data_IF_947463456056
#
_entry.id   IF_947463456056
#
_cell.length_a   1.000
_cell.length_b   1.000
_cell.length_c   1.000
_cell.angle_alpha   90.00
_cell.angle_beta   90.00
_cell.angle_gamma   90.00
#
_symmetry.space_group_name_H-M   'P 1'
#
loop_
_entity.id
_entity.type
_entity.pdbx_description
1 polymer ?
#
# COMPACT_ATOMS: atom_id res chain seq x y z
N UNK A 1 72.05 43.10 -46.60
CA UNK A 1 71.33 41.39 -47.34
C UNK A 1 70.33 40.73 -46.94
N UNK A 2 69.51 41.00 -47.96
CA UNK A 2 68.97 41.29 -49.08
C UNK A 2 67.34 40.84 -49.34
N UNK A 3 66.77 41.42 -49.92
CA UNK A 3 65.26 41.55 -50.24
C UNK A 3 65.30 40.47 -51.53
N UNK A 4 63.92 39.74 -50.98
CA UNK A 4 63.20 38.88 -52.04
C UNK A 4 61.46 39.06 -51.98
N UNK A 5 60.61 39.03 -52.31
CA UNK A 5 60.00 39.33 -53.50
C UNK A 5 59.08 38.23 -54.25
N UNK A 6 57.74 38.08 -54.35
CA UNK A 6 56.91 38.06 -54.87
C UNK A 6 56.18 36.79 -55.38
N UNK A 7 55.16 37.22 -55.89
CA UNK A 7 53.80 36.16 -56.49
C UNK A 7 52.94 35.65 -55.33
N UNK A 8 51.73 35.67 -55.66
CA UNK A 8 50.39 36.25 -56.89
C UNK A 8 49.44 36.11 -55.74
N UNK A 9 48.61 37.16 -56.19
CA UNK A 9 47.47 38.15 -56.84
C UNK A 9 46.50 37.35 -57.23
N UNK A 10 44.96 38.02 -57.19
CA UNK A 10 43.94 37.85 -57.92
C UNK A 10 42.99 35.96 -58.05
N UNK A 11 41.49 36.08 -57.34
CA UNK A 11 40.53 37.21 -58.06
C UNK A 11 39.30 37.12 -57.62
N UNK A 12 38.58 38.38 -57.05
CA UNK A 12 37.06 37.78 -57.29
C UNK A 12 36.27 37.84 -56.58
N UNK A 13 35.40 38.71 -55.49
CA UNK A 13 34.55 39.44 -55.66
C UNK A 13 33.11 38.82 -56.14
N UNK A 14 31.91 38.66 -55.36
CA UNK A 14 30.96 39.18 -55.37
C UNK A 14 30.20 39.66 -54.12
N UNK A 15 29.76 41.03 -54.02
CA UNK A 15 28.61 41.57 -53.02
C UNK A 15 27.52 41.42 -53.43
N UNK A 16 27.18 40.90 -52.24
CA UNK A 16 25.45 41.87 -51.96
C UNK A 16 24.84 41.67 -50.77
N UNK A 17 24.95 42.87 -49.94
CA UNK A 17 24.06 43.24 -49.12
C UNK A 17 22.59 41.95 -48.46
N UNK A 18 22.97 42.13 -46.98
CA UNK A 18 21.59 42.17 -46.49
C UNK A 18 21.60 43.07 -44.69
N UNK A 19 20.21 43.27 -44.73
CA UNK A 19 20.50 44.77 -43.59
C UNK A 19 20.23 43.94 -42.53
N UNK A 20 21.40 44.71 -41.70
CA UNK A 20 20.93 44.92 -40.60
C UNK A 20 20.28 45.88 -39.95
N UNK A 21 19.18 45.12 -39.22
CA UNK A 21 17.99 46.24 -38.47
C UNK A 21 17.61 46.05 -37.37
N UNK A 22 18.39 47.37 -36.55
CA UNK A 22 17.96 47.94 -34.96
C UNK A 22 16.94 47.60 -34.75
N UNK A 23 17.05 46.52 -33.83
CA UNK A 23 15.91 46.19 -32.59
C UNK A 23 15.91 47.43 -31.86
N UNK A 24 14.39 48.25 -31.78
CA UNK A 24 13.94 49.13 -31.05
C UNK A 24 12.89 48.29 -30.33
N UNK A 25 13.32 48.51 -28.94
CA UNK A 25 12.40 48.36 -27.64
C UNK A 25 10.45 48.79 -27.84
N UNK A 26 9.89 47.56 -27.87
CA UNK A 26 8.13 47.77 -28.10
C UNK A 26 7.36 46.94 -27.02
N UNK A 27 7.49 47.61 -26.07
CA UNK A 27 7.02 47.19 -24.39
C UNK A 27 5.50 47.07 -24.33
N UNK A 28 5.03 47.46 -25.76
CA UNK A 28 3.52 47.07 -25.53
C UNK A 28 2.78 45.75 -26.26
N UNK A 29 4.22 44.66 -26.66
CA UNK A 29 3.83 43.85 -27.13
C UNK A 29 3.58 42.31 -25.44
N UNK A 30 3.18 42.91 -24.29
CA UNK A 30 2.79 42.15 -23.41
C UNK A 30 1.62 41.41 -23.20
N UNK A 31 0.40 42.35 -24.12
CA UNK A 31 -0.95 42.65 -23.31
C UNK A 31 -1.55 41.21 -24.79
N UNK A 32 -0.67 41.23 -25.66
CA UNK A 32 -1.14 40.62 -26.87
C UNK A 32 -1.11 38.76 -27.23
N UNK A 33 -0.57 38.55 -26.30
CA UNK A 33 -0.47 36.81 -26.62
C UNK A 33 -1.25 35.99 -26.03
N UNK A 34 -2.65 35.13 -26.44
CA UNK A 34 -3.33 34.07 -26.22
C UNK A 34 -5.10 34.50 -26.04
N UNK A 35 -5.80 35.48 -26.19
CA UNK A 35 -7.00 35.44 -27.01
C UNK A 35 -6.55 34.36 -28.72
N UNK A 36 -6.38 32.99 -28.41
CA UNK A 36 -6.84 32.20 -29.44
C UNK A 36 -7.22 31.11 -28.52
N UNK A 37 -8.42 31.57 -29.62
CA UNK A 37 -9.95 30.41 -29.70
C UNK A 37 -10.84 30.63 -28.53
N UNK A 38 -12.11 31.92 -28.90
CA UNK A 38 -13.50 31.52 -28.54
C UNK A 38 -13.52 29.94 -29.26
N UNK A 39 -13.10 29.04 -28.73
CA UNK A 39 -13.46 27.75 -28.99
C UNK A 39 -15.24 27.20 -28.76
N UNK A 40 -16.07 27.94 -29.72
CA UNK A 40 -17.55 27.96 -29.44
C UNK A 40 -17.58 26.31 -29.12
N UNK A 41 -18.15 25.97 -27.58
CA UNK A 41 -18.12 24.41 -27.76
C UNK A 41 -18.90 23.49 -28.75
N UNK A 42 -18.60 22.64 -29.20
CA UNK A 42 -19.51 21.76 -30.40
C UNK A 42 -21.08 21.55 -29.50
N UNK A 43 -21.99 21.99 -30.59
CA UNK A 43 -23.37 22.12 -29.38
C UNK A 43 -23.87 20.76 -28.93
N UNK A 44 -23.33 19.38 -29.74
CA UNK A 44 -23.57 18.24 -29.01
C UNK A 44 -22.76 17.79 -27.90
N UNK A 45 -21.70 18.11 -27.53
CA UNK A 45 -21.14 17.95 -26.64
C UNK A 45 -21.76 19.62 -25.24
N UNK A 46 -21.72 20.38 -26.12
CA UNK A 46 -22.62 21.52 -24.63
C UNK A 46 -24.07 20.86 -24.11
N UNK A 47 -24.74 20.22 -25.13
CA UNK A 47 -26.06 19.59 -24.73
C UNK A 47 -25.67 18.62 -23.93
N UNK A 48 -24.87 17.63 -24.51
CA UNK A 48 -24.44 16.44 -23.31
C UNK A 48 -24.21 17.40 -22.13
N UNK A 49 -23.44 18.18 -21.50
CA UNK A 49 -22.92 18.41 -20.03
C UNK A 49 -24.45 19.20 -19.78
N UNK A 50 -25.33 19.70 -20.74
CA UNK A 50 -26.24 20.06 -19.77
C UNK A 50 -27.35 19.17 -19.32
N UNK A 51 -27.18 18.53 -19.94
CA UNK A 51 -28.17 17.00 -19.56
C UNK A 51 -27.51 16.15 -18.66
N UNK A 52 -26.27 16.29 -18.01
CA UNK A 52 -26.12 15.97 -17.18
C UNK A 52 -26.79 16.19 -15.25
N UNK A 53 -26.76 14.87 -14.67
CA UNK A 53 -28.01 14.94 -13.51
C UNK A 53 -27.33 13.91 -12.42
N UNK A 54 -27.04 14.84 -11.50
CA UNK A 54 -26.62 14.47 -9.92
C UNK A 54 -27.40 14.05 -9.12
N UNK A 55 -28.86 13.24 -8.96
CA UNK A 55 -29.37 13.04 -7.33
C UNK A 55 -29.08 12.97 -6.32
N UNK A 56 -29.80 12.69 -5.20
CA UNK A 56 -29.10 13.06 -4.15
C UNK A 56 -30.60 12.69 -3.11
N UNK A 57 -30.06 11.95 -1.90
CA UNK A 57 -31.01 11.55 -1.40
C UNK A 57 -30.40 12.68 0.36
N UNK A 58 -31.88 12.71 0.67
CA UNK A 58 -31.47 14.03 1.87
C UNK A 58 -30.36 13.94 2.87
N UNK A 59 -30.36 12.34 3.55
CA UNK A 59 -29.39 12.09 4.56
C UNK A 59 -27.92 11.77 3.84
N UNK A 60 -27.63 11.02 2.55
CA UNK A 60 -26.46 10.37 1.65
C UNK A 60 -25.52 11.37 1.37
N UNK A 61 -25.62 13.24 0.92
CA UNK A 61 -25.28 13.42 0.43
C UNK A 61 -24.03 14.77 1.08
N UNK A 62 -23.34 15.58 0.10
CA UNK A 62 -22.99 16.76 0.76
C UNK A 62 -23.29 17.95 -0.84
N UNK A 63 -23.81 18.73 -0.29
CA UNK A 63 -24.04 19.48 -1.13
C UNK A 63 -23.06 20.50 -1.94
N UNK A 64 -21.62 20.22 -1.16
CA UNK A 64 -20.58 20.65 -1.80
C UNK A 64 -19.96 19.58 -2.90
N UNK A 65 -20.20 18.30 -2.59
CA UNK A 65 -19.32 17.48 -3.36
C UNK A 65 -20.36 17.27 -4.74
N UNK A 66 -19.08 17.01 -6.21
CA UNK A 66 -19.87 16.88 -7.33
C UNK A 66 -19.39 16.29 -8.40
N UNK A 67 -20.32 16.16 -8.84
CA UNK A 67 -19.89 14.60 -10.11
C UNK A 67 -19.13 15.49 -11.18
N UNK A 68 -17.85 15.33 -11.61
CA UNK A 68 -16.71 15.17 -12.21
C UNK A 68 -16.75 14.69 -13.86
N UNK A 69 -17.07 15.46 -14.75
CA UNK A 69 -17.30 14.79 -16.04
C UNK A 69 -16.14 15.34 -16.97
N UNK A 70 -15.61 14.59 -17.40
CA UNK A 70 -14.53 14.63 -18.14
C UNK A 70 -14.71 14.11 -19.67
N UNK A 71 -14.23 15.26 -20.96
CA UNK A 71 -14.93 14.44 -21.81
C UNK A 71 -13.72 15.46 -23.03
N UNK A 72 -12.75 13.97 -23.55
CA UNK A 72 -11.32 14.81 -24.59
C UNK A 72 -11.17 13.65 -25.37
N UNK A 73 -11.66 13.93 -26.32
CA UNK A 73 -11.22 13.32 -27.46
C UNK A 73 -11.96 11.97 -27.70
N UNK A 74 -13.45 12.06 -27.79
CA UNK A 74 -14.57 11.19 -27.75
C UNK A 74 -14.18 9.76 -26.42
N UNK A 75 -13.22 10.61 -25.35
CA UNK A 75 -13.22 9.59 -24.19
C UNK A 75 -14.48 10.42 -23.43
N UNK A 76 -15.37 9.99 -22.36
CA UNK A 76 -15.75 10.16 -21.52
C UNK A 76 -15.11 9.36 -20.49
N UNK A 77 -15.30 9.87 -18.91
CA UNK A 77 -14.96 9.66 -17.67
C UNK A 77 -15.39 10.57 -16.80
N UNK A 78 -15.86 9.40 -15.78
CA UNK A 78 -16.67 10.50 -14.82
C UNK A 78 -15.72 10.25 -13.18
N UNK A 79 -15.81 11.18 -12.19
CA UNK A 79 -15.36 11.09 -11.16
C UNK A 79 -16.13 11.74 -10.28
N UNK A 80 -15.65 12.31 -8.65
CA UNK A 80 -16.35 12.75 -8.09
C UNK A 80 -15.50 14.02 -7.89
N UNK A 81 -15.67 15.06 -7.22
CA UNK A 81 -14.76 16.30 -6.67
C UNK A 81 -15.58 16.83 -5.31
N UNK A 82 -14.79 17.64 -4.57
CA UNK A 82 -15.46 18.63 -3.75
C UNK A 82 -14.94 20.21 -3.48
N UNK A 83 -16.10 21.15 -3.71
CA UNK A 83 -15.33 22.34 -3.68
C UNK A 83 -15.20 23.29 -2.61
N UNK A 84 -13.53 23.16 -2.44
CA UNK A 84 -12.47 23.31 -1.65
C UNK A 84 -12.57 24.94 -1.03
N UNK A 85 -12.50 25.70 -1.93
CA UNK A 85 -12.87 27.61 -2.17
C UNK A 85 -13.91 27.54 -3.07
N UNK A 86 -14.54 28.89 -2.88
CA UNK A 86 -15.81 29.31 -3.53
C UNK A 86 -15.88 29.43 -4.96
N UNK A 87 -14.09 28.60 -5.74
CA UNK A 87 -14.63 28.44 -7.35
C UNK A 87 -13.79 27.23 -7.42
N UNK A 88 -13.00 26.58 -6.85
CA UNK A 88 -11.96 25.72 -6.77
C UNK A 88 -12.64 24.42 -6.46
N UNK A 89 -12.85 23.53 -7.64
CA UNK A 89 -12.52 21.81 -7.14
C UNK A 89 -11.59 20.97 -6.67
N UNK A 90 -11.74 20.45 -5.78
CA UNK A 90 -10.32 19.34 -5.78
C UNK A 90 -11.04 17.54 -6.25
N UNK A 91 -10.11 17.22 -6.85
CA UNK A 91 -10.28 15.85 -7.64
C UNK A 91 -9.07 15.22 -7.61
N UNK A 92 -9.21 13.84 -7.93
CA UNK A 92 -8.02 13.33 -8.38
C UNK A 92 -7.41 13.61 -9.55
N UNK A 93 -6.34 13.52 -9.54
CA UNK A 93 -5.11 14.08 -11.25
C UNK A 93 -5.46 12.82 -11.94
N UNK A 94 -5.81 11.56 -11.45
CA UNK A 94 -6.09 10.08 -12.32
C UNK A 94 -7.79 9.99 -13.20
N UNK A 95 -8.27 11.49 -11.93
CA UNK A 95 -9.76 11.63 -13.10
C UNK A 95 -9.44 12.93 -14.65
N UNK A 96 -7.70 13.04 -14.66
CA UNK A 96 -7.46 13.48 -15.64
C UNK A 96 -6.78 13.40 -16.76
N UNK A 97 -6.91 13.58 -18.35
CA UNK A 97 -5.92 13.25 -19.20
C UNK A 97 -4.90 13.39 -18.98
N UNK A 98 -4.00 12.93 -19.73
CA UNK A 98 -2.35 13.38 -19.64
C UNK A 98 -2.22 15.04 -20.30
N UNK A 99 -3.08 15.42 -20.96
CA UNK A 99 -3.05 16.54 -21.71
C UNK A 99 -3.84 17.80 -20.53
N UNK A 100 -5.01 17.56 -20.25
CA UNK A 100 -5.27 18.23 -18.97
C UNK A 100 -4.82 18.19 -17.59
N UNK A 101 -3.68 17.44 -17.47
CA UNK A 101 -2.67 17.53 -16.02
C UNK A 101 -1.89 18.36 -16.21
N UNK A 102 -1.65 19.31 -17.34
CA UNK A 102 -0.98 20.31 -17.43
C UNK A 102 -1.33 21.42 -16.55
N UNK A 103 -0.48 22.36 -15.70
CA UNK A 103 -1.18 23.46 -14.94
C UNK A 103 -1.69 24.88 -16.40
N UNK A 104 -2.69 25.23 -16.03
CA UNK A 104 -2.96 26.69 -16.67
C UNK A 104 -3.47 26.37 -18.14
N UNK A 105 -3.80 25.26 -18.06
CA UNK A 105 -4.59 24.44 -19.11
C UNK A 105 -5.94 25.16 -19.08
N UNK A 106 -6.48 25.89 -20.22
CA UNK A 106 -7.81 25.62 -20.75
C UNK A 106 -8.99 24.02 -19.96
N UNK A 107 -9.75 23.97 -19.36
CA UNK A 107 -10.43 23.12 -19.82
C UNK A 107 -12.21 23.07 -19.46
N UNK A 108 -12.92 24.14 -20.14
CA UNK A 108 -13.75 24.98 -20.88
C UNK A 108 -14.48 23.56 -21.24
N UNK A 109 -14.35 23.16 -22.31
CA UNK A 109 -15.08 22.54 -23.14
C UNK A 109 -14.57 20.86 -22.99
N UNK A 110 -14.49 20.84 -21.77
CA UNK A 110 -13.77 19.33 -21.42
C UNK A 110 -14.44 18.60 -19.91
N UNK A 111 -14.43 20.13 -19.51
CA UNK A 111 -14.51 19.50 -17.60
C UNK A 111 -15.86 19.80 -17.81
N UNK A 112 -17.06 19.46 -16.62
CA UNK A 112 -18.06 19.61 -16.19
C UNK A 112 -18.37 19.04 -14.74
N UNK A 113 -18.68 20.33 -13.40
CA UNK A 113 -18.90 20.10 -12.03
C UNK A 113 -20.16 20.30 -12.44
N UNK A 114 -20.91 18.68 -11.84
CA UNK A 114 -22.29 19.19 -11.38
C UNK A 114 -22.24 18.54 -9.73
N UNK A 115 -23.44 19.97 -9.39
CA UNK A 115 -23.33 19.63 -8.15
C UNK A 115 -24.86 18.98 -8.15
N UNK A 116 -25.43 18.65 -7.04
CA UNK A 116 -26.84 17.90 -6.64
C UNK A 116 -27.57 19.00 -6.09
N UNK A 117 -28.95 19.13 -6.56
CA UNK A 117 -29.88 19.64 -5.72
C UNK A 117 -29.97 19.22 -4.17
N UNK A 118 -30.39 20.17 -3.05
CA UNK A 118 -30.70 19.24 -2.26
C UNK A 118 -31.10 20.41 -1.29
N UNK A 119 -32.44 19.81 -1.24
CA UNK A 119 -34.06 21.10 -0.43
C UNK A 119 -34.25 21.88 -1.13
N UNK A 120 -33.68 23.23 -0.69
CA UNK A 120 -34.28 24.59 -1.25
C UNK A 120 -33.07 24.47 -2.89
N UNK A 121 -32.24 24.04 -2.49
CA UNK A 121 -30.71 24.18 -3.89
C UNK A 121 -31.10 23.53 -4.75
N UNK A 122 -31.18 24.25 -5.86
CA UNK A 122 -31.22 23.88 -7.49
C UNK A 122 -30.01 22.60 -7.48
N UNK A 123 -29.81 21.87 -8.45
CA UNK A 123 -29.01 21.62 -9.09
C UNK A 123 -28.36 22.20 -10.02
N UNK A 124 -27.27 22.42 -9.95
CA UNK A 124 -25.77 23.34 -10.90
C UNK A 124 -25.04 22.70 -11.24
N UNK A 125 -24.58 23.15 -12.84
CA UNK A 125 -23.55 22.47 -13.79
C UNK A 125 -22.73 23.72 -14.03
N UNK A 126 -21.72 23.40 -13.98
CA UNK A 126 -20.62 24.82 -13.84
C UNK A 126 -19.09 24.50 -14.14
N UNK A 127 -19.23 24.52 -15.62
CA UNK A 127 -17.89 24.36 -16.49
C UNK A 127 -16.58 24.75 -15.76
N UNK A 128 -15.59 23.78 -16.00
CA UNK A 128 -14.36 24.13 -15.61
C UNK A 128 -13.68 25.81 -16.34
N UNK A 129 -13.07 26.50 -15.83
CA UNK A 129 -12.11 27.76 -16.46
C UNK A 129 -11.21 26.98 -17.41
N UNK A 130 -9.99 26.40 -15.84
CA UNK A 130 -8.30 26.39 -16.66
C UNK A 130 -8.53 25.46 -15.34
N UNK A 131 -7.57 24.12 -15.12
CA UNK A 131 -6.96 23.63 -14.31
C UNK A 131 -5.63 24.37 -13.26
N UNK A 132 -5.89 24.64 -12.38
CA UNK A 132 -4.82 25.15 -11.46
C UNK A 132 -3.66 24.85 -11.42
N UNK A 133 -3.71 23.49 -11.08
CA UNK A 133 -2.37 22.51 -10.65
C UNK A 133 -3.27 20.81 -10.65
N UNK A 134 -2.17 19.92 -11.37
CA UNK A 134 -2.30 18.42 -11.20
C UNK A 134 -1.10 17.34 -11.00
N UNK A 135 -1.45 16.60 -10.45
CA UNK A 135 -0.18 15.59 -9.95
C UNK A 135 -0.11 14.64 -11.80
N UNK A 136 1.58 14.68 -11.96
CA UNK A 136 1.91 14.04 -13.03
C UNK A 136 2.54 12.54 -12.57
N UNK A 137 1.46 11.65 -12.97
CA UNK A 137 1.29 10.39 -12.52
C UNK A 137 1.84 9.69 -13.43
N UNK A 138 2.73 8.24 -13.29
CA UNK A 138 2.84 7.50 -14.35
C UNK A 138 1.94 6.09 -13.93
N UNK A 139 1.06 5.90 -15.14
CA UNK A 139 -0.25 5.72 -15.04
C UNK A 139 0.16 3.49 -14.47
N UNK A 140 0.74 3.76 -14.76
CA UNK A 140 1.46 1.79 -14.85
C UNK A 140 2.18 1.65 -13.91
N UNK A 141 2.07 2.97 -12.48
CA UNK A 141 2.64 2.23 -11.67
C UNK A 141 1.70 2.12 -10.30
N UNK A 142 2.23 0.78 -9.59
CA UNK A 142 1.28 0.61 -7.98
C UNK A 142 0.99 1.82 -7.33
N UNK A 143 -0.32 2.35 -7.17
CA UNK A 143 -0.85 3.19 -6.30
C UNK A 143 0.09 3.37 -5.00
N UNK A 144 0.48 2.37 -4.15
CA UNK A 144 1.82 2.61 -3.22
C UNK A 144 2.65 3.03 -3.38
N UNK A 145 3.05 3.38 -4.97
CA UNK A 145 4.24 4.28 -5.41
C UNK A 145 4.02 5.73 -5.27
N UNK A 146 2.74 5.98 -5.37
CA UNK A 146 2.11 7.54 -5.84
C UNK A 146 2.63 8.47 -4.27
N UNK A 147 2.83 9.73 -4.51
CA UNK A 147 2.89 10.33 -3.67
C UNK A 147 1.90 11.75 -3.38
N UNK A 148 1.08 11.41 -4.43
CA UNK A 148 -0.02 12.17 -4.39
C UNK A 148 -0.91 12.43 -5.36
N UNK A 149 -2.42 11.82 -5.19
CA UNK A 149 -3.02 12.09 -7.02
C UNK A 149 -4.05 13.12 -6.36
N UNK A 150 -4.00 14.39 -6.46
CA UNK A 150 -4.79 15.14 -6.64
C UNK A 150 -4.71 16.28 -7.53
N UNK A 151 -5.69 16.61 -8.11
CA UNK A 151 -6.02 17.95 -9.27
C UNK A 151 -6.93 18.69 -8.62
N UNK A 152 -6.61 20.56 -8.21
CA UNK A 152 -7.57 21.81 -8.43
C UNK A 152 -7.74 22.27 -9.72
N UNK A 153 -9.15 22.51 -9.85
CA UNK A 153 -10.07 22.54 -11.23
C UNK A 153 -10.44 24.53 -10.97
N UNK A 154 -10.25 25.52 -11.28
CA UNK A 154 -10.89 26.58 -11.63
C UNK A 154 -11.72 26.44 -11.87
N UNK A 155 -13.36 26.78 -11.59
CA UNK A 155 -14.75 27.00 -11.79
C UNK A 155 -14.40 28.04 -12.91
N UNK A 156 -15.44 28.63 -13.78
CA UNK A 156 -16.01 29.48 -14.30
C UNK A 156 -16.96 30.19 -13.79
N UNK A 157 -17.96 29.89 -12.81
CA UNK A 157 -18.21 30.44 -11.72
C UNK A 157 -18.67 29.81 -10.46
N UNK A 158 -18.60 31.20 -9.45
CA UNK A 158 -19.32 30.49 -7.77
C UNK A 158 -20.32 29.96 -7.66
N UNK A 159 -20.31 28.71 -7.47
CA UNK A 159 -21.62 27.53 -7.04
C UNK A 159 -22.08 28.32 -6.11
N UNK A 160 -23.63 28.52 -5.83
CA UNK A 160 -24.21 29.53 -4.27
C UNK A 160 -24.32 27.86 -3.86
N UNK A 161 -23.11 27.58 -2.76
CA UNK A 161 -22.41 26.52 -1.68
C UNK A 161 -21.49 27.07 -1.13
N UNK A 162 -21.15 26.64 0.12
CA UNK A 162 -20.35 26.81 1.10
C UNK A 162 -19.22 25.86 0.94
N UNK A 163 -17.97 26.17 0.41
CA UNK A 163 -17.01 25.25 0.46
C UNK A 163 -16.41 24.70 1.29
N UNK A 164 -15.83 23.29 1.23
CA UNK A 164 -15.24 22.37 2.36
C UNK A 164 -14.05 22.97 2.78
N UNK A 165 -13.57 22.87 4.08
CA UNK A 165 -12.58 22.98 4.88
C UNK A 165 -11.55 21.58 4.23
N UNK A 166 -10.10 22.06 3.80
CA UNK A 166 -9.30 20.71 4.44
C UNK A 166 -8.10 20.90 5.38
N UNK A 167 -8.39 19.58 5.82
CA UNK A 167 -7.28 19.26 7.02
C UNK A 167 -6.15 18.93 6.76
N UNK A 168 -5.56 19.03 7.30
CA UNK A 168 -3.62 18.11 7.42
C UNK A 168 -3.95 17.56 8.41
N UNK A 169 -4.69 16.95 9.18
CA UNK A 169 -4.62 16.35 10.55
C UNK A 169 -4.33 14.77 10.07
N UNK A 170 -4.52 14.35 8.59
CA UNK A 170 -3.99 13.06 7.74
C UNK A 170 -5.43 12.10 8.65
N UNK A 171 -4.94 10.82 8.42
CA UNK A 171 -6.09 9.48 8.37
C UNK A 171 -5.05 8.60 9.54
N UNK A 172 -6.29 8.42 10.59
CA UNK A 172 -5.90 8.00 11.33
C UNK A 172 -6.68 6.27 11.56
N UNK A 173 -5.75 5.35 11.76
CA UNK A 173 -5.67 3.70 11.79
C UNK A 173 -7.31 3.42 12.63
N UNK A 174 -7.90 3.02 12.83
CA UNK A 174 -9.09 2.52 13.55
C UNK A 174 -10.69 3.87 13.12
N UNK A 175 -9.79 4.69 12.73
CA UNK A 175 -11.22 5.90 12.73
C UNK A 175 -12.13 5.76 11.41
N UNK A 176 -13.31 5.91 11.58
CA UNK A 176 -14.21 6.02 10.42
C UNK A 176 -13.98 7.20 9.83
N UNK A 177 -14.28 7.33 8.44
CA UNK A 177 -14.20 8.51 7.49
C UNK A 177 -15.26 8.64 6.85
N UNK A 178 -16.41 9.62 6.33
CA UNK A 178 -17.09 9.88 5.69
C UNK A 178 -16.62 9.80 4.08
N UNK A 179 -16.69 8.47 2.88
CA UNK A 179 -16.62 8.71 1.81
C UNK A 179 -17.63 9.35 1.05
N UNK A 180 -18.08 10.85 0.42
CA UNK A 180 -19.21 10.63 -0.42
C UNK A 180 -18.77 10.61 -1.87
N UNK A 181 -19.52 10.24 -2.32
CA UNK A 181 -18.95 9.02 -3.93
C UNK A 181 -20.27 9.66 -4.87
N UNK A 182 -20.10 9.29 -6.42
CA UNK A 182 -20.67 9.65 -7.21
C UNK A 182 -20.66 8.40 -8.04
N UNK A 183 -21.89 7.82 -7.41
CA UNK A 183 -21.90 6.26 -8.21
C UNK A 183 -22.83 6.34 -9.58
N UNK A 184 -22.17 5.96 -10.88
CA UNK A 184 -22.81 6.42 -12.29
C UNK A 184 -23.54 5.83 -12.46
N UNK A 185 -24.97 5.83 -12.41
CA UNK A 185 -26.10 5.05 -13.63
C UNK A 185 -26.33 5.16 -14.95
N UNK A 186 -25.97 5.89 -15.51
CA UNK A 186 -26.01 5.96 -17.07
C UNK A 186 -24.44 7.42 -17.28
N UNK A 187 -24.39 7.40 -18.70
CA UNK A 187 -23.69 8.54 -19.13
C UNK A 187 -23.88 9.56 -19.34
N UNK A 188 -25.23 9.64 -18.52
CA UNK A 188 -25.92 11.34 -17.84
C UNK A 188 -26.41 11.57 -16.76
N UNK A 189 -26.88 10.37 -16.03
CA UNK A 189 -27.54 10.15 -14.35
C UNK A 189 -26.37 9.48 -13.82
N UNK A 190 -26.58 10.10 -11.76
CA UNK A 190 -25.72 9.65 -11.48
C UNK A 190 -26.44 9.78 -9.84
N UNK A 191 -26.35 9.04 -8.84
CA UNK A 191 -26.48 9.24 -7.68
C UNK A 191 -25.08 9.92 -6.52
N UNK A 192 -25.36 10.76 -5.96
CA UNK A 192 -24.67 11.08 -4.54
C UNK A 192 -24.88 9.82 -3.52
N UNK A 193 -23.89 8.83 -3.22
CA UNK A 193 -24.08 8.63 -2.13
C UNK A 193 -22.59 8.80 -1.63
N UNK A 194 -22.61 8.02 0.50
CA UNK A 194 -22.22 7.78 1.38
C UNK A 194 -21.99 6.40 1.48
N UNK A 195 -20.14 6.24 1.99
CA UNK A 195 -19.83 5.48 2.63
C UNK A 195 -18.93 5.83 3.78
N UNK A 196 -18.81 4.50 4.58
CA UNK A 196 -17.49 4.67 6.09
C UNK A 196 -16.48 3.92 5.59
N UNK A 197 -15.36 4.66 5.48
CA UNK A 197 -13.97 4.38 4.92
C UNK A 197 -13.62 3.92 6.43
N UNK A 198 -12.62 2.96 6.34
CA UNK A 198 -11.29 3.14 7.58
C UNK A 198 -9.85 2.78 7.35
N UNK A 199 -9.30 3.70 7.51
CA UNK A 199 -7.93 3.48 6.80
C UNK A 199 -7.04 2.54 7.90
N UNK A 200 -6.24 1.66 7.18
CA UNK A 200 -5.31 0.66 7.52
C UNK A 200 -4.08 0.95 7.48
N UNK A 201 -2.92 0.83 8.40
CA UNK A 201 -1.67 0.49 8.16
C UNK A 201 -0.80 -0.58 7.41
N UNK A 202 0.37 -0.61 7.42
CA UNK A 202 1.33 -1.79 7.03
C UNK A 202 0.48 -2.93 6.62
N UNK A 203 -0.21 -2.58 5.35
CA UNK A 203 -0.64 -3.62 4.40
C UNK A 203 0.16 -4.44 3.72
N UNK A 204 0.10 -5.44 2.50
CA UNK A 204 0.57 -5.70 1.62
C UNK A 204 0.30 -4.85 0.72
N UNK A 205 -1.10 -4.34 0.52
CA UNK A 205 -1.27 -2.67 -0.84
C UNK A 205 -0.49 -2.03 -0.65
N UNK A 206 -0.14 -1.71 0.42
CA UNK A 206 0.68 -0.70 0.75
C UNK A 206 1.87 -0.53 2.09
N UNK A 207 2.72 -1.12 2.20
CA UNK A 207 3.44 -0.83 3.48
C UNK A 207 4.26 0.02 3.39
N UNK A 208 3.91 1.16 3.03
CA UNK A 208 4.41 2.56 2.97
C UNK A 208 3.58 3.20 4.40
N UNK A 209 2.28 3.21 3.97
CA UNK A 209 1.07 3.76 5.05
C UNK A 209 1.77 3.04 6.54
N UNK A 210 2.20 4.00 7.31
CA UNK A 210 2.83 3.53 8.72
C UNK A 210 2.50 4.65 9.86
N UNK A 211 1.61 6.06 8.75
CA UNK A 211 1.74 6.84 9.75
C UNK A 211 0.40 7.68 9.43
N UNK A 212 -0.94 8.21 10.19
CA UNK A 212 -1.50 9.38 9.89
C UNK A 212 -1.40 10.45 8.97
N UNK A 213 -0.06 10.86 8.76
CA UNK A 213 0.93 11.46 7.42
C UNK A 213 1.44 10.56 6.49
N UNK A 214 1.18 9.36 6.07
CA UNK A 214 1.94 9.11 5.08
C UNK A 214 0.84 9.34 3.49
N UNK A 215 1.79 9.60 2.66
CA UNK A 215 1.01 10.05 1.63
C UNK A 215 0.12 9.37 0.90
N UNK A 216 0.35 8.25 0.72
CA UNK A 216 -0.92 7.27 0.32
C UNK A 216 -1.26 6.32 1.63
N UNK A 217 -2.43 6.43 1.63
CA UNK A 217 -3.46 5.31 2.21
C UNK A 217 -3.94 4.28 2.17
N UNK A 218 -4.11 3.21 2.64
CA UNK A 218 -5.05 2.24 2.47
C UNK A 218 -6.00 2.29 2.90
N UNK A 219 -7.46 1.87 2.41
CA UNK A 219 -8.82 1.84 3.25
C UNK A 219 -9.60 0.99 2.79
N UNK A 220 -10.39 1.12 3.83
CA UNK A 220 -11.13 -0.45 3.75
C UNK A 220 -12.98 0.12 3.79
N UNK A 221 -13.82 -0.89 3.95
CA UNK A 221 -15.15 -0.16 4.23
C UNK A 221 -16.08 0.06 3.19
N UNK A 222 -15.26 0.75 2.14
CA UNK A 222 -16.02 1.39 1.30
C UNK A 222 -15.78 0.66 -0.15
N UNK A 223 -16.69 0.70 -0.96
CA UNK A 223 -17.15 0.06 -2.17
C UNK A 223 -16.20 1.09 -3.50
N UNK A 224 -15.89 0.83 -3.90
CA UNK A 224 -14.91 1.33 -5.36
C UNK A 224 -16.16 1.06 -6.76
N UNK A 225 -15.94 2.26 -7.42
CA UNK A 225 -16.87 2.02 -8.73
C UNK A 225 -16.39 3.14 -9.81
N UNK A 226 -17.18 3.06 -10.51
CA UNK A 226 -16.45 3.92 -12.00
C UNK A 226 -17.61 5.38 -11.03
N UNK A 227 -16.71 6.46 -11.25
CA UNK A 227 -17.32 7.88 -11.03
C UNK A 227 -16.18 7.99 -9.42
N UNK A 228 -16.06 6.82 -8.41
CA UNK A 228 -15.61 7.43 -7.50
C UNK A 228 -14.21 7.95 -7.10
N UNK A 229 -13.74 7.57 -8.47
CA UNK A 229 -12.12 8.82 -8.43
C UNK A 229 -12.73 10.23 -7.55
N UNK A 230 -11.38 10.46 -7.09
CA UNK A 230 -11.43 11.96 -6.58
C UNK A 230 -12.50 12.42 -5.06
N UNK A 231 -13.16 11.44 -5.20
CA UNK A 231 -14.71 11.38 -4.10
C UNK A 231 -13.41 11.44 -2.60
N UNK A 232 -13.86 12.53 -1.73
CA UNK A 232 -13.30 13.30 -0.55
C UNK A 232 -13.86 12.29 0.34
N UNK A 233 -12.73 11.69 1.61
CA UNK A 233 -12.91 12.11 2.63
C UNK A 233 -13.17 12.55 3.81
N UNK A 234 -14.05 12.89 4.38
CA UNK A 234 -14.41 13.41 5.72
C UNK A 234 -14.31 13.17 7.27
N UNK A 235 -14.39 14.04 7.41
CA UNK A 235 -13.69 13.72 8.87
C UNK A 235 -14.84 14.00 9.76
N UNK A 236 -14.85 13.53 10.93
CA UNK A 236 -16.15 14.04 11.97
C UNK A 236 -16.53 15.59 12.08
N UNK A 237 -15.30 16.43 11.95
CA UNK A 237 -15.78 17.65 12.05
C UNK A 237 -16.18 18.17 10.72
N UNK A 238 -16.16 17.38 9.71
CA UNK A 238 -16.73 18.07 8.24
C UNK A 238 -15.63 18.44 7.49
N UNK A 239 -14.63 18.19 7.63
CA UNK A 239 -13.12 18.69 7.13
C UNK A 239 -13.01 17.52 5.99
N UNK A 240 -12.12 17.87 4.52
CA UNK A 240 -11.51 16.78 3.41
C UNK A 240 -10.26 16.88 4.24
N UNK A 241 -9.94 14.86 4.05
CA UNK A 241 -8.76 14.76 5.13
C UNK A 241 -7.78 14.30 3.97
N UNK A 242 -8.50 13.49 2.91
CA UNK A 242 -8.25 12.60 1.78
C UNK A 242 -9.10 12.37 0.48
N UNK A 243 -8.37 12.12 -0.42
CA UNK A 243 -9.28 11.78 -2.07
C UNK A 243 -8.88 10.48 -2.57
N UNK A 244 -10.39 10.30 -3.11
CA UNK A 244 -9.54 8.76 -3.63
C UNK A 244 -9.03 8.62 -4.87
N UNK A 245 -8.23 7.88 -4.91
CA UNK A 245 -7.14 7.77 -5.77
C UNK A 245 -7.13 6.55 -6.75
N UNK A 246 -6.99 5.45 -6.40
CA UNK A 246 -7.32 4.20 -7.05
C UNK A 246 -7.83 3.23 -6.36
N UNK A 247 -8.52 2.10 -7.09
CA UNK A 247 -8.60 1.24 -5.97
C UNK A 247 -6.99 0.55 -6.25
N UNK A 248 -7.16 -1.01 -5.65
CA UNK A 248 -5.79 -2.21 -5.15
C UNK A 248 -5.65 -2.11 -6.96
N UNK A 249 -4.53 -2.47 -7.47
CA UNK A 249 -3.88 -2.75 -8.58
C UNK A 249 -4.50 -4.09 -9.03
N UNK A 250 -5.18 -4.62 -9.91
CA UNK A 250 -5.61 -5.74 -10.14
C UNK A 250 -4.66 -6.86 -10.90
N UNK A 251 -3.49 -6.62 -10.90
CA UNK A 251 -2.20 -7.48 -11.33
C UNK A 251 -2.33 -8.40 -9.76
N UNK A 252 -1.78 -6.92 -8.59
CA UNK A 252 -1.44 -7.44 -7.09
C UNK A 252 -2.44 -8.40 -7.15
N UNK A 253 -3.73 -7.73 -7.03
CA UNK A 253 -4.85 -8.81 -6.71
C UNK A 253 -4.87 -10.25 -7.06
N UNK A 254 -4.72 -10.46 -8.16
CA UNK A 254 -4.13 -11.66 -8.71
C UNK A 254 -3.34 -12.09 -8.77
N UNK A 255 -1.92 -11.90 -8.79
CA UNK A 255 -1.20 -12.37 -7.97
C UNK A 255 -0.88 -13.22 -6.16
N UNK A 256 -2.06 -11.89 -5.39
CA UNK A 256 -2.33 -12.49 -4.38
C UNK A 256 -3.01 -14.17 -4.43
N UNK A 257 -4.01 -13.94 -4.98
CA UNK A 257 -4.99 -15.28 -4.94
C UNK A 257 -4.36 -16.49 -5.36
N UNK A 258 -3.42 -15.92 -6.45
CA UNK A 258 -3.08 -17.31 -7.47
C UNK A 258 -1.48 -17.67 -6.60
N UNK A 259 -1.23 -17.21 -5.81
CA UNK A 259 -0.10 -17.33 -4.88
C UNK A 259 -0.80 -18.36 -3.44
N UNK A 260 -2.31 -17.99 -3.64
CA UNK A 260 -2.56 -18.63 -1.75
C UNK A 260 -2.64 -18.02 -0.84
N UNK A 261 -2.17 -16.75 -0.88
CA UNK A 261 -1.50 -16.21 0.24
C UNK A 261 -2.85 -15.56 1.72
N UNK A 262 -4.06 -15.61 0.98
CA UNK A 262 -5.06 -15.28 1.71
C UNK A 262 -5.47 -16.35 2.71
N UNK A 263 -5.67 -15.55 4.08
CA UNK A 263 -6.77 -16.69 5.14
C UNK A 263 -7.69 -15.27 5.33
N UNK A 264 -8.91 -16.37 4.80
CA UNK A 264 -10.05 -15.75 4.14
C UNK A 264 -10.46 -15.28 3.04
N UNK A 265 -11.25 -13.84 3.34
CA UNK A 265 -12.15 -13.26 1.68
C UNK A 265 -10.90 -11.90 1.96
N UNK A 266 -10.51 -11.72 0.72
CA UNK A 266 -10.34 -9.91 0.92
C UNK A 266 -11.45 -8.82 0.58
N UNK A 267 -11.26 -8.17 1.38
CA UNK A 267 -12.23 -7.29 1.45
C UNK A 267 -11.77 -5.80 0.61
N UNK A 268 -12.72 -5.06 -0.46
CA UNK A 268 -12.42 -4.35 -1.02
C UNK A 268 -11.27 -3.12 -0.52
N UNK A 269 -10.05 -2.85 -1.11
CA UNK A 269 -9.22 -1.56 -1.17
C UNK A 269 -9.24 -0.84 -1.73
N UNK A 270 -9.14 0.76 -1.21
CA UNK A 270 -8.75 1.69 -2.02
C UNK A 270 -7.67 2.21 -1.40
N UNK A 271 -7.10 3.00 -2.45
CA UNK A 271 -5.62 4.24 -2.19
C UNK A 271 -6.46 5.50 -2.01
N UNK A 272 -6.12 6.46 -1.27
CA UNK A 272 -6.15 7.63 -1.07
C UNK A 272 -5.00 8.16 -0.61
N UNK A 273 -5.00 9.65 -1.38
CA UNK A 273 -4.33 10.57 -1.36
C UNK A 273 -4.37 10.98 -0.09
N UNK A 274 -3.44 11.25 0.87
CA UNK A 274 -4.04 11.87 1.70
C UNK A 274 -3.22 13.79 1.56
N UNK A 275 -4.47 14.34 2.16
CA UNK A 275 -4.43 15.69 2.19
C UNK A 275 -3.19 16.65 2.98
N UNK A 276 -3.06 15.73 4.42
CA UNK A 276 -1.79 16.03 4.91
C UNK A 276 -0.40 16.32 4.29
N UNK A 277 -0.09 15.26 2.70
CA UNK A 277 0.89 15.55 2.20
C UNK A 277 0.79 16.60 0.69
N UNK A 278 -0.71 16.98 0.75
CA UNK A 278 -1.01 17.95 -0.59
C UNK A 278 -0.21 19.19 -0.40
N UNK A 279 0.18 19.64 -1.77
CA UNK A 279 0.49 21.09 -1.93
C UNK A 279 -0.93 21.29 -2.84
N UNK A 280 -0.99 22.95 -2.13
CA UNK A 280 -2.27 23.49 -1.88
C UNK A 280 -2.17 24.64 -3.04
N UNK A 281 -2.86 25.49 -3.95
CA UNK A 281 -2.56 26.46 -4.45
C UNK A 281 -3.09 27.31 -3.32
N UNK A 282 -2.54 28.84 -3.39
CA UNK A 282 -2.75 30.03 -2.30
C UNK A 282 -4.36 30.31 -1.68
N UNK A 283 -5.19 29.72 -3.00
CA UNK A 283 -6.36 30.39 -2.68
C UNK A 283 -7.27 29.18 -1.33
N UNK A 284 -6.38 27.96 -1.40
CA UNK A 284 -6.96 26.94 -1.09
C UNK A 284 -6.31 27.23 0.81
N UNK A 285 -7.42 27.30 1.72
CA UNK A 285 -6.64 27.31 3.09
C UNK A 285 -7.00 26.19 3.42
N UNK A 286 -5.57 25.29 4.24
CA UNK A 286 -5.59 24.23 4.44
C UNK A 286 -4.33 24.39 5.55
N UNK A 287 -4.01 25.35 5.82
CA UNK A 287 -2.46 25.46 6.81
C UNK A 287 -1.38 25.50 6.15
N UNK A 288 -0.20 25.16 7.19
CA UNK A 288 1.13 24.55 6.98
C UNK A 288 1.77 23.13 6.72
N UNK A 289 2.07 22.96 5.63
CA UNK A 289 2.80 21.49 5.31
C UNK A 289 4.29 21.73 6.10
N UNK A 290 4.07 20.59 7.16
CA UNK A 290 5.49 20.18 7.64
C UNK A 290 5.97 19.02 8.39
N UNK A 291 5.69 18.15 7.97
CA UNK A 291 5.70 16.75 8.47
C UNK A 291 6.62 16.26 7.41
N UNK A 292 7.85 15.03 8.19
CA UNK A 292 8.79 14.68 7.58
C UNK A 292 8.27 13.36 6.55
N UNK A 293 6.87 12.67 7.25
CA UNK A 293 6.57 11.79 6.43
C UNK A 293 6.66 12.02 4.60
N UNK A 294 6.31 13.20 4.79
CA UNK A 294 5.68 13.43 3.23
C UNK A 294 6.48 13.55 2.02
N UNK A 295 8.04 13.23 2.29
CA UNK A 295 9.28 13.42 2.19
C UNK A 295 10.14 12.17 1.73
N UNK A 296 9.93 11.16 2.45
CA UNK A 296 9.97 9.79 2.45
C UNK A 296 10.34 9.27 1.21
N UNK A 297 11.51 8.65 0.76
CA UNK A 297 11.79 7.93 -0.05
C UNK A 297 10.62 7.18 -0.69
N UNK A 298 10.07 6.89 -2.04
CA UNK A 298 9.10 5.63 -2.11
C UNK A 298 9.80 4.92 -3.40
N UNK A 299 9.56 4.32 -3.59
CA UNK A 299 10.62 3.47 -5.24
C UNK A 299 9.80 2.02 -4.75
N UNK A 300 10.44 1.60 -6.05
CA UNK A 300 9.87 -0.07 -6.43
C UNK A 300 10.56 -0.81 -5.84
N UNK A 301 11.93 -0.47 -5.64
CA UNK A 301 13.01 -1.43 -4.71
C UNK A 301 12.48 -1.88 -3.36
N UNK A 302 12.40 -0.51 -2.82
CA UNK A 302 11.88 -0.12 -1.21
C UNK A 302 10.42 -0.85 -0.88
N UNK A 303 9.39 -0.94 -1.73
CA UNK A 303 8.10 -1.40 -1.76
C UNK A 303 8.21 -2.52 -1.83
N UNK A 304 8.65 -3.51 -2.94
CA UNK A 304 9.13 -4.77 -3.08
C UNK A 304 9.76 -5.53 -1.80
N UNK A 305 11.06 -5.10 -1.41
CA UNK A 305 11.80 -5.08 0.62
C UNK A 305 10.43 -5.12 1.38
N UNK A 306 9.84 -4.10 1.37
CA UNK A 306 8.71 -4.24 2.14
C UNK A 306 8.02 -4.73 2.48
N UNK A 307 6.87 -5.60 0.91
CA UNK A 307 6.52 -6.93 0.82
C UNK A 307 6.96 -7.78 0.94
N UNK A 308 8.03 -8.19 0.57
CA UNK A 308 9.07 -9.21 1.24
C UNK A 308 9.44 -9.49 2.58
N UNK A 309 9.22 -8.40 3.01
CA UNK A 309 9.63 -8.89 4.49
C UNK A 309 8.33 -8.44 5.42
N UNK A 310 7.34 -8.10 4.97
CA UNK A 310 5.50 -8.88 5.59
C UNK A 310 5.97 -10.23 5.44
N UNK A 311 5.90 -10.59 4.70
CA UNK A 311 5.91 -12.31 4.27
C UNK A 311 6.89 -13.29 4.89
N UNK A 312 8.22 -12.48 5.52
CA UNK A 312 8.79 -13.09 6.27
C UNK A 312 9.77 -12.75 7.63
N UNK A 313 8.28 -12.15 7.98
CA UNK A 313 8.68 -11.39 9.40
C UNK A 313 8.49 -12.35 10.49
N UNK A 314 9.64 -13.02 11.11
CA UNK A 314 9.08 -14.16 12.07
C UNK A 314 8.05 -13.30 13.47
N UNK A 315 8.19 -12.36 13.60
CA UNK A 315 7.66 -11.62 14.58
C UNK A 315 5.92 -11.81 14.17
N UNK A 316 5.56 -11.90 12.87
CA UNK A 316 3.94 -12.81 12.82
C UNK A 316 3.87 -13.95 13.51
N UNK A 317 4.67 -14.48 13.91
CA UNK A 317 4.48 -15.98 14.02
C UNK A 317 4.85 -16.49 15.80
N UNK A 318 5.18 -15.48 16.42
CA UNK A 318 5.05 -15.21 18.16
C UNK A 318 4.31 -15.52 18.54
N UNK A 319 3.23 -15.69 18.49
CA UNK A 319 2.11 -16.37 19.21
C UNK A 319 2.04 -17.74 19.20
N UNK A 320 2.13 -18.01 17.69
CA UNK A 320 2.18 -19.59 17.56
C UNK A 320 2.98 -20.21 17.98
N UNK A 321 4.14 -19.44 17.88
CA UNK A 321 4.90 -20.19 18.28
C UNK A 321 5.37 -20.80 19.41
N UNK A 322 4.93 -19.81 20.50
CA UNK A 322 4.67 -20.15 21.72
C UNK A 322 3.76 -21.20 22.50
N UNK A 323 2.50 -21.06 21.43
CA UNK A 323 1.71 -22.01 21.53
C UNK A 323 1.89 -23.72 21.18
N UNK A 324 3.02 -23.61 19.84
CA UNK A 324 3.74 -24.68 19.26
C UNK A 324 4.29 -25.41 20.99
N UNK A 325 5.61 -24.07 21.18
CA UNK A 325 6.50 -24.76 22.46
C UNK A 325 5.42 -24.90 23.57
N UNK A 326 4.98 -24.57 24.28
CA UNK A 326 3.98 -24.99 25.00
C UNK A 326 3.31 -26.27 25.12
N UNK A 327 2.91 -27.06 23.90
CA UNK A 327 2.15 -28.00 23.60
C UNK A 327 3.43 -29.05 23.00
N UNK A 328 4.72 -28.77 22.57
CA UNK A 328 5.77 -29.97 22.82
C UNK A 328 6.60 -30.15 23.83
N UNK A 329 6.31 -28.89 24.54
CA UNK A 329 7.86 -29.07 25.49
C UNK A 329 6.99 -29.65 26.78
N UNK A 330 6.14 -30.63 26.56
CA UNK A 330 5.41 -31.62 27.63
C UNK A 330 6.34 -32.44 27.95
N UNK A 331 6.36 -33.02 29.15
CA UNK A 331 7.26 -33.91 29.57
C UNK A 331 6.88 -35.20 28.72
N UNK A 332 8.31 -35.65 28.44
CA UNK A 332 8.19 -37.05 27.78
C UNK A 332 9.07 -37.71 28.76
N UNK A 333 9.02 -38.84 28.63
CA UNK A 333 9.87 -40.13 29.81
C UNK A 333 10.95 -39.86 29.83
N UNK A 334 11.77 -39.14 28.83
CA UNK A 334 13.35 -38.89 29.37
C UNK A 334 13.70 -38.12 28.91
N UNK A 335 13.48 -36.92 28.45
CA UNK A 335 13.64 -35.45 27.99
C UNK A 335 12.87 -34.56 28.32
N UNK A 336 12.85 -33.07 28.60
CA UNK A 336 11.81 -32.03 28.54
C UNK A 336 12.31 -31.14 27.13
N UNK A 337 12.19 -31.24 25.95
CA UNK A 337 12.66 -30.78 24.78
C UNK A 337 12.36 -29.40 24.85
N UNK A 338 13.45 -27.98 24.61
CA UNK A 338 13.23 -27.16 23.98
C UNK A 338 12.51 -27.26 22.08
N UNK A 339 11.86 -26.27 21.90
CA UNK A 339 11.59 -25.92 20.54
C UNK A 339 12.27 -25.01 19.85
N UNK A 340 12.69 -25.35 19.08
CA UNK A 340 13.01 -24.17 17.58
C UNK A 340 12.57 -24.27 16.33
N UNK A 341 12.60 -23.00 16.13
CA UNK A 341 11.58 -22.92 14.39
C UNK A 341 12.88 -22.33 13.25
N UNK A 342 12.97 -23.19 12.33
CA UNK A 342 13.84 -23.41 11.18
C UNK A 342 12.92 -22.57 9.77
N UNK A 343 13.20 -21.26 9.28
CA UNK A 343 13.15 -21.11 8.28
C UNK A 343 13.54 -22.31 6.90
N UNK A 344 12.14 -22.42 5.90
CA UNK A 344 12.50 -22.66 5.06
C UNK A 344 13.36 -21.48 3.72
N UNK A 345 13.91 -21.88 3.03
CA UNK A 345 14.51 -21.27 1.74
C UNK A 345 14.24 -20.11 1.35
N UNK A 346 12.84 -19.67 1.53
CA UNK A 346 12.33 -18.65 1.35
C UNK A 346 12.38 -17.71 2.22
N UNK A 347 12.05 -18.38 3.68
CA UNK A 347 11.77 -17.82 4.88
C UNK A 347 10.52 -16.93 5.57
N UNK A 348 9.66 -17.60 4.39
CA UNK A 348 7.81 -17.52 4.50
C UNK A 348 7.39 -18.59 5.69
N UNK A 349 8.38 -19.69 5.34
CA UNK A 349 7.80 -20.89 6.44
C UNK A 349 8.37 -21.16 7.36
N UNK A 350 7.90 -21.32 8.39
CA UNK A 350 8.83 -21.86 9.71
C UNK A 350 8.34 -23.30 10.18
N UNK A 351 9.39 -24.35 10.26
CA UNK A 351 8.98 -25.82 11.06
C UNK A 351 9.61 -25.59 12.05
N UNK A 352 8.56 -26.25 12.92
CA UNK A 352 8.76 -26.98 14.65
C UNK A 352 9.85 -28.10 13.94
N UNK A 353 11.44 -28.13 15.29
CA UNK A 353 11.64 -29.02 15.00
C UNK A 353 12.71 -28.71 16.75
N UNK A 354 12.86 -30.60 17.33
CA UNK A 354 13.28 -30.37 19.12
C UNK A 354 14.96 -29.77 18.37
N UNK A 355 14.88 -29.20 19.48
CA UNK A 355 16.15 -28.19 19.90
C UNK A 355 17.15 -29.04 20.96
N UNK A 356 17.61 -28.15 21.65
CA UNK A 356 18.79 -28.78 22.74
C UNK A 356 17.73 -28.97 23.79
N UNK A 357 17.66 -30.32 24.52
CA UNK A 357 16.68 -30.67 25.39
C UNK A 357 17.17 -30.04 26.29
N UNK A 358 16.40 -29.32 27.41
CA UNK A 358 16.19 -28.65 28.95
C UNK A 358 17.01 -29.20 29.81
N UNK A 359 16.18 -30.51 29.91
CA UNK A 359 16.96 -31.19 30.94
C UNK A 359 16.54 -33.09 30.82
N UNK A 360 16.95 -34.01 31.25
CA UNK A 360 15.81 -35.51 31.33
C UNK A 360 15.93 -35.35 32.56
N UNK A 361 14.75 -36.55 32.66
CA UNK A 361 13.77 -37.00 33.82
C UNK A 361 14.63 -37.95 34.62
N UNK A 362 13.75 -38.27 35.53
CA UNK A 362 14.87 -39.04 36.98
C UNK A 362 14.90 -40.24 35.95
N UNK A 363 16.43 -40.73 36.43
CA UNK A 363 17.14 -41.36 35.72
C UNK A 363 16.49 -42.72 36.19
N UNK A 364 16.72 -42.74 37.44
CA UNK A 364 15.97 -44.15 38.24
C UNK A 364 14.33 -44.29 37.29
N UNK A 365 13.55 -44.18 37.05
CA UNK A 365 12.63 -44.17 36.07
C UNK A 365 12.59 -44.65 34.97
N UNK A 366 14.02 -44.71 34.07
CA UNK A 366 14.13 -45.16 32.90
C UNK A 366 15.37 -46.05 32.45
N UNK A 367 15.79 -46.29 33.42
CA UNK A 367 18.07 -46.39 33.59
C UNK A 367 17.68 -47.99 33.00
N UNK A 368 16.93 -48.66 33.63
CA UNK A 368 16.73 -50.84 33.81
C UNK A 368 16.69 -50.73 31.56
N UNK A 369 15.85 -49.91 31.38
CA UNK A 369 15.76 -50.02 29.63
C UNK A 369 16.95 -50.20 28.97
N UNK A 370 17.93 -49.32 29.64
CA UNK A 370 19.44 -49.14 28.89
C UNK A 370 20.47 -50.32 29.70
N UNK A 371 19.86 -50.88 30.53
CA UNK A 371 20.78 -51.83 31.24
C UNK A 371 20.76 -53.40 30.65
N UNK A 372 22.53 -54.09 31.01
CA UNK A 372 22.28 -55.33 30.85
C UNK A 372 22.87 -56.22 32.30
N UNK A 373 22.85 -57.74 31.70
CA UNK A 373 23.51 -58.36 32.98
C UNK A 373 22.28 -58.87 33.87
N UNK A 374 22.74 -60.38 34.34
CA UNK A 374 21.86 -60.57 35.42
C UNK A 374 22.05 -59.46 37.09
N UNK A 375 21.30 -59.18 36.94
CA UNK A 375 20.61 -58.46 38.11
C UNK A 375 21.47 -56.27 37.84
N UNK A 376 21.51 -56.01 36.50
CA UNK A 376 21.62 -54.91 36.15
C UNK A 376 22.81 -54.53 36.36
N UNK A 377 23.58 -54.75 36.86
CA UNK A 377 24.93 -54.30 36.53
C UNK A 377 25.90 -53.66 36.06
N UNK A 378 25.47 -53.29 34.88
CA UNK A 378 25.86 -52.62 33.61
C UNK A 378 25.11 -51.43 32.75
N UNK A 379 25.03 -49.99 32.69
CA UNK A 379 24.48 -49.34 32.15
C UNK A 379 25.07 -49.21 30.89
N UNK A 380 24.18 -49.30 29.68
CA UNK A 380 25.04 -48.93 28.34
C UNK A 380 25.63 -47.22 28.24
N UNK A 381 26.62 -47.31 27.50
CA UNK A 381 27.12 -46.07 27.23
C UNK A 381 26.49 -45.08 26.13
N UNK A 382 25.62 -45.91 25.01
CA UNK A 382 24.86 -45.49 23.66
C UNK A 382 23.57 -46.18 24.08
N UNK A 383 22.34 -45.42 24.36
CA UNK A 383 21.10 -45.48 24.39
C UNK A 383 20.29 -44.51 22.91
N UNK A 384 19.53 -45.02 22.46
CA UNK A 384 18.69 -44.75 21.16
C UNK A 384 16.76 -45.01 21.80
N UNK A 385 16.71 -43.58 21.26
CA UNK A 385 14.80 -43.93 21.22
C UNK A 385 14.43 -42.78 20.61
N UNK A 386 12.74 -43.07 19.84
CA UNK A 386 12.41 -42.94 18.56
C UNK A 386 11.06 -41.93 19.09
N UNK A 387 11.17 -40.56 19.45
CA UNK A 387 10.09 -40.10 19.96
C UNK A 387 9.58 -39.18 17.99
N UNK A 388 8.27 -39.28 18.35
CA UNK A 388 7.05 -39.11 17.56
C UNK A 388 6.29 -37.96 17.95
N UNK A 389 6.18 -36.89 16.79
CA UNK A 389 5.27 -35.81 17.30
C UNK A 389 4.84 -35.07 15.89
N UNK A 390 3.55 -34.12 16.08
CA UNK A 390 3.06 -33.77 15.43
C UNK A 390 4.06 -32.64 14.69
N UNK A 391 3.95 -32.38 13.16
CA UNK A 391 5.11 -31.47 12.53
C UNK A 391 4.10 -30.25 12.46
N UNK A 392 4.26 -29.16 13.01
CA UNK A 392 4.37 -28.47 12.92
C UNK A 392 4.66 -27.08 11.81
N UNK A 393 4.19 -26.43 10.88
CA UNK A 393 4.70 -25.22 10.16
C UNK A 393 3.86 -24.18 10.12
N UNK A 394 4.52 -22.97 10.61
CA UNK A 394 4.08 -21.74 10.33
C UNK A 394 4.41 -21.06 8.61
N UNK A 395 3.18 -20.61 8.69
CA UNK A 395 2.94 -19.85 7.02
C UNK A 395 2.17 -18.16 7.37
N UNK A 396 3.08 -17.61 6.66
CA UNK A 396 2.98 -16.03 6.90
C UNK A 396 1.69 -16.18 5.98
N UNK A 397 0.15 -16.21 5.88
CA UNK A 397 -0.77 -15.98 5.14
C UNK A 397 -1.50 -14.22 5.28
N UNK A 398 -1.95 -13.70 4.41
CA UNK A 398 -2.58 -12.09 5.23
C UNK A 398 -4.00 -12.75 5.05
N UNK A 399 -4.40 -11.42 5.73
CA UNK A 399 -5.67 -11.36 6.44
C UNK A 399 -6.36 -10.47 5.55
N UNK A 400 -7.53 -9.97 5.83
CA UNK A 400 -9.27 -9.87 4.73
C UNK A 400 -8.20 -8.01 4.65
N UNK A 401 -7.71 -7.73 5.50
CA UNK A 401 -6.64 -6.39 5.10
C UNK A 401 -5.59 -6.28 4.73
N UNK A 402 -5.12 -7.29 3.75
CA UNK A 402 -3.81 -7.89 3.63
C UNK A 402 -2.78 -7.43 4.73
N UNK A 403 -3.08 -7.73 6.09
CA UNK A 403 -1.75 -7.76 6.97
C UNK A 403 -1.34 -8.85 6.98
N UNK A 404 -0.10 -9.26 7.04
CA UNK A 404 0.49 -10.46 7.65
C UNK A 404 -0.11 -11.11 8.73
N UNK A 405 -0.63 -12.32 8.73
CA UNK A 405 -1.09 -13.42 9.69
C UNK A 405 -0.27 -14.43 10.01
N UNK A 406 -0.14 -15.60 11.31
CA UNK A 406 0.40 -16.97 11.33
C UNK A 406 -0.48 -17.66 10.88
N UNK A 407 -0.40 -18.50 10.22
CA UNK A 407 -1.47 -20.02 10.28
C UNK A 407 -0.40 -20.91 10.38
N UNK A 408 -1.11 -21.47 11.21
CA UNK A 408 -0.81 -23.07 11.65
C UNK A 408 -0.71 -24.30 10.55
N UNK A 409 -0.66 -25.01 10.20
CA UNK A 409 -0.63 -25.99 9.52
C UNK A 409 -0.14 -27.40 10.08
N UNK A 410 -0.44 -28.90 9.82
CA UNK A 410 -0.07 -29.45 10.67
C UNK A 410 0.26 -30.69 9.50
N UNK A 411 1.72 -30.33 9.28
CA UNK A 411 1.96 -31.41 8.33
C UNK A 411 2.32 -32.78 8.57
N UNK A 412 1.74 -33.70 9.63
CA UNK A 412 1.76 -34.87 9.39
C UNK A 412 2.42 -34.92 11.18
N UNK A 413 3.08 -36.41 10.73
CA UNK A 413 4.11 -36.58 12.29
C UNK A 413 5.38 -37.13 11.73
N UNK A 414 6.31 -35.84 12.79
CA UNK A 414 7.86 -36.29 12.33
C UNK A 414 8.63 -37.20 13.62
N UNK A 415 9.63 -38.15 12.81
CA UNK A 415 9.87 -39.14 13.43
C UNK A 415 11.12 -38.72 13.88
N UNK A 416 11.70 -38.73 15.39
CA UNK A 416 13.08 -38.22 15.65
C UNK A 416 13.59 -39.76 16.31
N UNK A 417 15.02 -39.49 15.28
CA UNK A 417 15.93 -40.53 16.13
C UNK A 417 17.09 -39.86 17.39
N UNK A 418 16.99 -40.14 18.64
CA UNK A 418 17.77 -39.51 19.40
C UNK A 418 18.92 -40.70 20.07
N UNK A 419 19.78 -40.27 20.12
CA UNK A 419 20.97 -40.70 20.64
C UNK A 419 21.50 -39.75 21.76
N UNK A 420 21.61 -40.93 23.03
CA UNK A 420 22.34 -40.50 24.06
C UNK A 420 23.34 -41.37 25.28
N UNK A 421 23.53 -40.76 25.64
CA UNK A 421 24.63 -41.60 27.23
C UNK A 421 24.15 -41.73 28.26
N UNK A 422 23.35 -43.11 28.34
CA UNK A 422 22.29 -43.82 29.48
C UNK A 422 23.60 -43.65 31.14
N UNK A 423 24.31 -44.36 31.05
CA UNK A 423 25.42 -44.61 31.55
C UNK A 423 26.40 -43.19 32.04
N UNK A 424 26.37 -41.97 31.31
CA UNK A 424 26.94 -41.06 32.24
C UNK A 424 25.69 -40.05 32.27
N UNK A 425 24.32 -40.29 32.26
CA UNK A 425 23.03 -39.65 32.93
C UNK A 425 23.28 -40.10 34.42
N UNK A 426 23.45 -41.81 34.35
CA UNK A 426 23.15 -42.49 35.75
C UNK A 426 24.55 -41.94 36.74
N UNK A 427 25.40 -41.81 36.23
CA UNK A 427 26.85 -41.80 37.07
C UNK A 427 27.07 -40.73 37.13
N UNK A 428 27.31 -39.71 36.23
CA UNK A 428 27.90 -38.77 36.28
C UNK A 428 26.64 -37.40 36.27
N UNK A 429 25.88 -37.51 36.25
CA UNK A 429 24.42 -36.28 36.08
C UNK A 429 24.51 -35.60 35.09
N UNK A 430 24.84 -35.88 33.86
CA UNK A 430 24.89 -35.58 32.56
C UNK A 430 24.87 -36.42 31.37
N UNK A 431 24.33 -35.96 30.53
CA UNK A 431 24.60 -36.50 28.97
C UNK A 431 24.74 -35.56 27.61
N UNK A 432 25.14 -36.49 26.64
CA UNK A 432 25.10 -35.97 25.51
C UNK A 432 24.04 -36.38 24.69
N UNK A 433 23.51 -35.08 23.49
CA UNK A 433 22.02 -36.10 22.82
C UNK A 433 22.42 -35.50 21.82
N UNK A 434 22.22 -36.49 20.73
CA UNK A 434 22.01 -36.36 19.25
C UNK A 434 21.08 -36.47 18.89
N UNK A 435 20.08 -35.84 17.62
CA UNK A 435 18.99 -35.98 17.36
C UNK A 435 19.09 -35.77 16.12
N UNK A 436 18.65 -36.83 15.29
CA UNK A 436 18.29 -36.69 14.02
C UNK A 436 17.02 -36.53 13.66
N UNK A 437 16.30 -35.87 12.73
CA UNK A 437 14.91 -36.00 11.82
C UNK A 437 14.64 -35.24 10.63
N UNK A 438 13.69 -35.55 9.65
CA UNK A 438 13.58 -34.66 8.76
C UNK A 438 13.32 -33.14 9.12
N UNK A 439 13.64 -32.41 8.54
CA UNK A 439 13.52 -30.74 8.45
C UNK A 439 13.27 -30.41 6.91
N UNK A 440 12.13 -29.95 6.50
CA UNK A 440 11.73 -29.85 5.87
C UNK A 440 12.27 -31.33 4.51
N UNK A 441 13.24 -30.56 3.65
CA UNK A 441 13.33 -31.66 2.77
C UNK A 441 14.83 -32.28 2.97
N UNK A 442 15.06 -32.36 4.18
CA UNK A 442 16.48 -32.34 4.31
C UNK A 442 16.71 -33.22 5.88
N UNK A 443 17.63 -34.06 6.08
CA UNK A 443 17.88 -34.67 7.42
C UNK A 443 18.50 -33.27 7.70
N UNK A 444 18.22 -33.18 9.25
CA UNK A 444 19.05 -32.24 10.26
C UNK A 444 19.46 -33.16 11.48
N UNK A 445 20.71 -33.33 11.97
CA UNK A 445 21.34 -34.17 12.71
C UNK A 445 22.08 -32.73 13.53
N UNK A 446 21.54 -32.95 14.92
CA UNK A 446 22.47 -31.90 15.86
C UNK A 446 22.85 -32.64 17.06
N UNK A 447 23.58 -32.40 17.64
CA UNK A 447 24.71 -32.69 19.07
C UNK A 447 24.39 -31.87 20.02
N UNK A 448 24.35 -31.67 21.28
CA UNK A 448 23.78 -30.96 22.45
C UNK A 448 24.73 -31.98 23.48
N UNK A 449 25.64 -31.33 24.28
CA UNK A 449 26.49 -31.89 24.91
C UNK A 449 26.34 -31.20 26.55
N UNK A 450 26.53 -31.96 27.72
CA UNK A 450 26.14 -31.61 29.09
C UNK A 450 24.86 -31.05 29.07
N UNK A 451 23.76 -32.17 29.31
CA UNK A 451 22.28 -31.74 29.38
C UNK A 451 21.96 -32.76 30.68
N UNK A 452 21.49 -31.81 31.57
CA UNK A 452 21.95 -32.37 33.08
C UNK A 452 19.97 -32.85 33.34
N UNK A 453 19.94 -33.33 34.93
CA UNK A 453 18.71 -34.14 35.49
C UNK A 453 18.08 -32.97 36.24
N UNK A 454 17.92 -31.47 35.86
CA UNK A 454 16.87 -30.44 36.61
C UNK A 454 15.89 -30.71 36.14
N UNK A 455 15.33 -31.57 36.04
CA UNK A 455 13.57 -31.75 34.98
C UNK A 455 13.19 -32.94 36.39
N UNK A 456 11.88 -31.90 36.78
CA UNK A 456 11.14 -32.26 37.99
C UNK A 456 9.79 -32.65 37.37
N UNK A 457 9.28 -33.68 37.51
CA UNK A 457 7.54 -34.12 37.10
C UNK A 457 6.93 -33.36 38.28
N UNK A 458 6.14 -32.32 37.85
CA UNK A 458 4.93 -31.89 38.46
C UNK A 458 3.73 -32.57 38.73
#
# INVERSE_FOLDING_TARGET
>A
MASFLKILILCTIVAFTSCAKKVEEDVDKKYARTQRNQVQLDPVIHKFFREQQLDCEVDECHPSVAKITVFERGSLQFCSGALVAPDIILTSSNCLTRNLKLPNISCLNNIHAVFPGLGEMKQESVACDYVISSNILQEDKDPALWRSDFAFLKLKSTPNRAALQISRKGLVEGISYRQFKVDVSTDTSAKLSRSKCFPHYNSYANPFSRDRYSPMMTVSGCSFAEGNLGSPLINVDGEVVGVVSANMNNELRNYIFANKMMLGEMVPIQHVSNLACGKFPFEVNAGRQGQLECEKTIDTLTLDRYRSRLLTSRKTHQENMKKIEEELEQPDKYFKWDVKFYPNKKGNVLEAHFGRPKCYFEVSSWVSEFSGGWRGRSVYTYGFIEPSHTTYRLETKLDSLLRPISAIVEAGVKNYKVEFNPASSYFENKTDVTITAQLFDSTSEQTYVNITDACTQE
#
